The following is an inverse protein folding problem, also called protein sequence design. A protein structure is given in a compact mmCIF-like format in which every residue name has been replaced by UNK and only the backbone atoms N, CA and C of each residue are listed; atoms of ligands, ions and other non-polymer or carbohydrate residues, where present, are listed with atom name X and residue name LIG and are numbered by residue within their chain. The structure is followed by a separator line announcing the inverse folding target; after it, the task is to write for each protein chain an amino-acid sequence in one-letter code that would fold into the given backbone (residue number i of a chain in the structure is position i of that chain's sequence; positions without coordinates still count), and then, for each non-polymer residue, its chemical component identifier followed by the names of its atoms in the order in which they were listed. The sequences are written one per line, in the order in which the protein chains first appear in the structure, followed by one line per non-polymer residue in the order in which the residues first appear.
data_IF_653948431431
#
_entry.id   IF_653948431431
#
_cell.length_a   1.000
_cell.length_b   1.000
_cell.length_c   1.000
_cell.angle_alpha   90.00
_cell.angle_beta   90.00
_cell.angle_gamma   90.00
#
_symmetry.space_group_name_H-M   'P 1'
#
loop_
_entity.id
_entity.type
_entity.pdbx_description
1 polymer ?
#
# COMPACT_ATOMS: atom_id res chain seq x y z
N UNK A 1 4.89 -18.34 -1.41
CA UNK A 1 3.65 -17.50 -0.86
C UNK A 1 4.12 -16.21 0.01
N UNK A 2 3.51 -15.25 -0.80
CA UNK A 2 3.74 -14.25 -0.47
C UNK A 2 3.77 -13.03 1.18
N UNK A 3 4.42 -12.66 1.82
CA UNK A 3 4.30 -12.15 3.39
C UNK A 3 3.52 -10.45 2.54
N UNK A 4 2.32 -9.79 1.99
CA UNK A 4 2.29 -9.04 1.61
C UNK A 4 2.61 -7.81 2.97
N UNK A 5 1.87 -7.78 3.72
CA UNK A 5 2.42 -6.59 4.58
C UNK A 5 3.73 -6.32 4.95
N UNK A 6 4.58 -7.30 4.86
CA UNK A 6 6.25 -7.09 4.75
C UNK A 6 6.42 -6.05 2.93
N UNK A 7 5.43 -6.70 2.26
CA UNK A 7 6.44 -6.37 1.20
C UNK A 7 5.24 -4.56 0.95
N UNK A 8 4.19 -4.29 1.64
CA UNK A 8 3.84 -2.99 1.62
C UNK A 8 4.71 -2.04 3.23
N UNK A 9 5.57 -2.62 3.69
CA UNK A 9 6.21 -2.49 4.74
C UNK A 9 7.46 -2.09 4.01
N UNK A 10 7.75 -3.03 3.57
CA UNK A 10 9.04 -2.81 2.14
C UNK A 10 9.02 -1.36 1.73
N UNK A 11 8.11 -1.38 0.57
CA UNK A 11 7.95 -0.22 -0.24
C UNK A 11 7.88 1.33 0.70
N UNK A 12 7.12 1.08 1.23
CA UNK A 12 6.71 2.64 2.38
C UNK A 12 7.79 3.03 3.01
N UNK A 13 9.06 1.83 3.24
CA UNK A 13 10.23 2.62 4.36
C UNK A 13 11.31 2.83 3.31
N UNK A 14 11.16 2.24 2.22
CA UNK A 14 12.46 2.42 1.37
C UNK A 14 12.14 3.44 0.52
N UNK A 15 10.58 3.74 -0.21
CA UNK A 15 10.41 4.31 -1.53
C UNK A 15 9.72 5.86 -0.57
N UNK A 16 9.02 5.66 0.65
CA UNK A 16 8.47 7.16 0.87
C UNK A 16 8.93 7.74 2.50
N UNK A 17 10.60 6.71 3.07
CA UNK A 17 10.93 6.92 4.17
C UNK A 17 9.92 7.41 5.71
N UNK A 18 9.30 6.24 5.21
CA UNK A 18 8.73 5.69 6.35
C UNK A 18 9.47 4.94 7.72
N UNK A 19 9.61 4.98 8.43
CA UNK A 19 9.92 4.25 10.10
C UNK A 19 9.47 2.85 9.88
N UNK A 20 10.14 1.22 9.34
CA UNK A 20 9.48 0.70 9.41
C UNK A 20 8.54 0.56 10.84
N UNK A 21 9.13 0.80 11.83
CA UNK A 21 8.89 0.31 13.59
C UNK A 21 7.35 0.72 13.46
N UNK A 22 7.16 1.93 13.06
CA UNK A 22 5.39 2.52 13.07
C UNK A 22 4.21 2.05 12.28
N UNK A 23 5.02 1.12 11.30
CA UNK A 23 4.19 0.55 10.14
C UNK A 23 3.40 -0.92 10.83
N UNK A 24 2.12 -0.61 11.25
CA UNK A 24 1.46 -1.92 11.51
C UNK A 24 0.37 -2.11 10.84
N UNK A 25 -0.54 -3.18 10.65
CA UNK A 25 -2.07 -3.14 9.76
C UNK A 25 -2.92 -1.97 10.26
N UNK A 26 -2.89 -1.82 11.14
CA UNK A 26 -4.09 -0.74 12.05
C UNK A 26 -3.31 1.00 11.58
N UNK A 27 -2.21 1.08 11.26
CA UNK A 27 -1.67 2.47 10.98
C UNK A 27 -2.37 3.06 10.05
N UNK A 28 -2.48 4.48 10.41
CA UNK A 28 -3.30 5.68 9.21
C UNK A 28 -2.63 5.49 8.50
N UNK A 29 -2.69 5.61 6.64
CA UNK A 29 -1.69 5.94 5.87
C UNK A 29 -1.31 7.55 5.96
N UNK A 30 -2.60 8.39 6.38
CA UNK A 30 -1.99 10.03 6.78
C UNK A 30 -1.92 10.18 7.93
N UNK A 31 -2.53 9.81 8.67
CA UNK A 31 -2.25 10.46 10.13
C UNK A 31 -0.97 9.91 11.28
N UNK A 32 -1.25 8.30 10.85
CA UNK A 32 0.22 7.88 11.13
C UNK A 32 1.52 7.89 10.30
N UNK A 33 1.03 7.63 9.33
CA UNK A 33 2.53 7.78 8.20
C UNK A 33 3.08 8.99 7.58
N UNK A 34 2.27 9.93 7.95
CA UNK A 34 2.10 11.38 7.34
C UNK A 34 2.25 10.94 5.75
N UNK A 35 1.46 9.96 5.09
CA UNK A 35 1.69 10.05 3.53
C UNK A 35 0.81 10.53 3.05
N UNK A 36 0.63 11.89 1.81
CA UNK A 36 -0.25 12.42 1.14
C UNK A 36 -1.12 11.42 0.47
N UNK A 37 -2.10 11.99 -0.16
CA UNK A 37 -2.89 11.32 -1.35
C UNK A 37 -2.33 10.82 -3.01
N UNK A 38 -1.48 11.95 -2.97
CA UNK A 38 -0.31 11.27 -3.86
C UNK A 38 0.41 9.96 -3.90
N UNK A 39 1.04 10.58 -2.57
CA UNK A 39 2.24 9.39 -1.84
C UNK A 39 1.55 8.21 -2.19
N UNK A 40 0.21 7.69 -1.87
CA UNK A 40 -0.89 6.46 -1.54
C UNK A 40 -1.12 6.08 -2.77
N UNK A 41 -1.23 6.54 -3.81
CA UNK A 41 -1.14 6.21 -5.55
C UNK A 41 0.43 5.57 -5.90
N UNK A 42 1.26 6.62 -5.56
CA UNK A 42 2.68 5.74 -5.98
C UNK A 42 2.75 4.57 -5.25
N UNK A 43 2.35 4.72 -4.17
CA UNK A 43 2.45 3.55 -3.48
C UNK A 43 2.07 2.33 -4.24
N UNK A 44 0.77 2.10 -4.09
CA UNK A 44 -0.08 1.39 -5.67
C UNK A 44 0.37 1.28 -6.68
N UNK A 45 0.88 2.04 -7.05
CA UNK A 45 1.67 1.91 -8.57
C UNK A 45 2.50 1.22 -8.57
N UNK A 46 3.77 1.30 -7.29
CA UNK A 46 5.02 0.63 -7.12
C UNK A 46 4.21 -1.06 -7.09
N UNK A 47 3.38 -1.14 -6.05
CA UNK A 47 3.18 -2.12 -5.89
C UNK A 47 2.35 -3.05 -6.94
N UNK A 48 1.55 -2.40 -7.47
CA UNK A 48 1.00 -3.20 -8.80
C UNK A 48 2.23 -3.45 -10.08
N UNK A 49 3.25 -3.12 -9.99
CA UNK A 49 4.41 -3.66 -10.74
C UNK A 49 4.79 -4.39 -10.07
N UNK A 50 4.95 -5.01 -8.75
CA UNK A 50 5.37 -5.66 -7.93
C UNK A 50 4.49 -7.06 -7.93
N UNK A 51 3.74 -6.98 -8.05
CA UNK A 51 2.28 -7.95 -8.28
C UNK A 51 2.05 -8.49 -9.48
N UNK A 52 2.16 -7.46 -10.52
CA UNK A 52 2.41 -7.78 -11.95
C UNK A 52 0.37 -7.84 -12.03
N UNK A 53 0.11 -6.44 -11.93
CA UNK A 53 -1.60 -6.05 -11.93
C UNK A 53 -1.68 -4.62 -12.46
N UNK A 54 -2.80 -4.57 -12.94
CA UNK A 54 -2.99 -3.34 -13.48
C UNK A 54 -4.07 -2.61 -12.58
N UNK A 55 -3.20 -1.24 -12.69
CA UNK A 55 -3.97 0.11 -11.65
C UNK A 55 -5.66 0.09 -12.33
N UNK A 56 -6.94 0.24 -11.69
CA UNK A 56 -8.26 0.66 -12.04
C UNK A 56 -7.70 1.99 -12.44
N UNK A 57 -8.48 2.48 -13.14
CA UNK A 57 -8.74 3.98 -14.01
C UNK A 57 -9.24 4.86 -12.14
N UNK A 58 -10.45 4.54 -12.22
CA UNK A 58 -11.35 4.84 -10.98
C UNK A 58 -10.77 4.61 -9.14
N UNK A 59 -9.74 4.60 -8.39
CA UNK A 59 -9.15 4.43 -7.65
C UNK A 59 -10.07 5.39 -6.69
N UNK A 60 -10.91 4.50 -6.01
CA UNK A 60 -11.19 5.53 -4.70
C UNK A 60 -10.35 5.59 -3.39
N UNK A 61 -9.67 6.18 -3.52
CA UNK A 61 -8.52 6.62 -2.54
C UNK A 61 -8.96 6.79 -1.27
N UNK A 62 -10.08 7.46 -0.79
CA UNK A 62 -10.81 7.65 0.48
C UNK A 62 -11.02 6.28 1.06
N UNK A 63 -11.03 5.37 0.74
CA UNK A 63 -11.32 3.90 1.40
C UNK A 63 -10.02 3.33 1.54
N UNK A 64 -9.01 4.14 0.95
CA UNK A 64 -7.75 3.71 1.14
C UNK A 64 -7.20 4.40 2.97
N UNK A 65 -7.64 3.92 3.59
CA UNK A 65 -7.38 4.37 5.27
C UNK A 65 -6.15 4.08 5.89
N UNK A 66 -5.68 2.56 5.99
CA UNK A 66 -4.89 2.22 6.27
C UNK A 66 -3.97 1.13 5.78
N UNK A 67 -2.44 0.78 6.51
CA UNK A 67 -2.59 -0.58 5.81
C UNK A 67 -3.16 -1.49 5.07
N UNK A 68 -4.13 -2.17 6.40
CA UNK A 68 -4.56 -2.69 5.65
C UNK A 68 -5.26 -2.71 4.58
N UNK A 69 -5.95 -1.88 4.59
CA UNK A 69 -6.62 -1.07 3.34
C UNK A 69 -5.18 -1.69 1.81
N UNK A 70 -4.39 -1.51 1.94
CA UNK A 70 -4.06 -1.36 1.03
C UNK A 70 -3.23 -3.01 0.37
N UNK A 71 -3.27 -4.09 1.77
CA UNK A 71 -3.24 -5.14 1.60
C UNK A 71 -4.60 -5.51 0.98
N UNK A 72 -5.51 -5.40 0.97
CA UNK A 72 -6.87 -5.96 0.76
C UNK A 72 -7.17 -5.55 -0.88
N UNK A 73 -6.47 -4.18 -0.98
CA UNK A 73 -6.12 -3.59 -2.46
C UNK A 73 -5.66 -5.01 -3.35
N UNK A 74 -4.85 -5.16 -3.35
CA UNK A 74 -3.53 -5.86 -3.43
C UNK A 74 -4.16 -7.29 -3.95
N UNK A 75 -4.94 -7.79 -2.99
CA UNK A 75 -5.26 -8.78 -2.90
C UNK A 75 -6.68 -8.99 -3.50
N UNK A 76 -7.52 -8.40 -3.80
CA UNK A 76 -8.60 -8.10 -4.71
C UNK A 76 -7.99 -7.43 -6.36
N UNK A 77 -7.15 -7.16 -6.36
CA UNK A 77 -6.47 -6.59 -8.30
C UNK A 77 -5.40 -8.11 -8.38
N UNK A 78 -4.70 -8.96 -7.54
CA UNK A 78 -3.90 -9.46 -8.08
C UNK A 78 -4.33 -11.15 -7.92
N UNK A 79 -4.24 -11.84 -9.10
CA UNK A 79 -4.72 -12.94 -9.17
C UNK A 79 -3.48 -13.89 -8.42
N UNK A 80 -2.42 -13.69 -8.11
CA UNK A 80 -0.93 -14.79 -7.81
C UNK A 80 -1.56 -15.05 -6.09
N UNK A 81 -2.47 -13.98 -5.88
CA UNK A 81 -1.70 -14.08 -4.21
C UNK A 81 -2.63 -15.26 -3.79
#
# INVERSE_FOLDING_TARGET
MHDNFAVVKKILSDEFGVNPEIINSDSSLSEDLNLTNIEVIDALSMLSKEYNFQLPDDIDIQHLVTVSDLIVFIEQYSDEL
#
